data_IF_721668980518
#
_entry.id   IF_721668980518
#
_cell.length_a   1.000
_cell.length_b   1.000
_cell.length_c   1.000
_cell.angle_alpha   90.00
_cell.angle_beta   90.00
_cell.angle_gamma   90.00
#
_symmetry.space_group_name_H-M   'P 1'
#
loop_
_entity.id
_entity.type
_entity.pdbx_description
1 polymer ?
#
# COMPACT_ATOMS: atom_id res chain seq x y z
N UNK A 1 10.66 -25.45 19.01
CA UNK A 1 11.21 -25.59 17.79
C UNK A 1 10.31 -24.78 17.16
N UNK A 2 11.54 -23.73 16.00
CA UNK A 2 11.09 -23.23 15.60
C UNK A 2 10.57 -23.88 13.92
N UNK A 3 9.87 -23.31 13.16
CA UNK A 3 10.04 -24.23 12.08
C UNK A 3 11.27 -23.93 10.85
N UNK A 4 11.69 -24.91 10.15
CA UNK A 4 12.58 -25.00 9.19
C UNK A 4 11.93 -23.74 8.63
N UNK A 5 12.97 -22.95 8.13
CA UNK A 5 12.50 -21.42 6.93
C UNK A 5 12.77 -22.74 5.45
N UNK A 6 11.83 -23.00 5.01
CA UNK A 6 11.48 -23.83 3.91
C UNK A 6 11.14 -22.50 2.96
N UNK A 7 12.16 -22.11 2.10
CA UNK A 7 11.73 -21.00 1.24
C UNK A 7 10.21 -20.27 0.88
N UNK A 8 9.85 -19.82 2.27
CA UNK A 8 8.51 -19.52 2.18
C UNK A 8 8.08 -18.51 1.00
N UNK A 9 7.12 -19.04 -0.15
CA UNK A 9 6.97 -18.38 -0.90
C UNK A 9 6.24 -17.05 -1.10
N UNK A 10 5.15 -17.11 0.29
CA UNK A 10 4.83 -15.92 0.45
C UNK A 10 6.21 -14.60 1.23
N UNK A 11 7.51 -14.62 1.36
CA UNK A 11 8.15 -13.98 2.16
C UNK A 11 8.77 -13.53 1.12
N UNK A 12 8.85 -12.54 0.44
CA UNK A 12 9.52 -11.66 -0.22
C UNK A 12 11.30 -11.81 -0.03
N UNK A 13 12.39 -11.98 -0.24
CA UNK A 13 13.88 -11.45 -0.51
C UNK A 13 13.51 -9.77 0.34
N UNK A 14 14.52 -10.05 1.36
CA UNK A 14 15.00 -9.16 1.80
C UNK A 14 15.46 -7.90 1.27
N UNK A 15 14.94 -6.36 1.00
CA UNK A 15 15.89 -5.54 -0.14
C UNK A 15 17.41 -5.49 0.07
N UNK A 16 18.21 -5.01 -1.12
CA UNK A 16 19.70 -4.67 -1.07
C UNK A 16 20.20 -3.68 -1.70
N UNK A 17 20.79 -2.98 -1.53
CA UNK A 17 21.72 -2.34 -2.52
C UNK A 17 21.57 -2.70 -3.35
N UNK A 18 21.59 -2.45 -4.65
CA UNK A 18 22.05 -3.02 -6.29
C UNK A 18 20.57 -3.56 -6.62
N UNK A 19 19.29 -3.89 -5.54
CA UNK A 19 18.08 -3.96 -5.98
C UNK A 19 17.51 -3.39 -7.33
N UNK A 20 17.05 -3.52 -8.07
CA UNK A 20 16.33 -2.60 -9.15
C UNK A 20 15.02 -3.02 -9.92
N UNK A 21 13.87 -2.61 -9.59
CA UNK A 21 12.59 -3.07 -10.51
C UNK A 21 11.91 -1.58 -11.00
N UNK A 22 11.23 -2.19 -12.31
CA UNK A 22 10.71 -1.73 -13.13
C UNK A 22 9.47 -2.40 -13.13
N UNK A 23 8.24 -1.44 -13.08
CA UNK A 23 6.66 -1.70 -13.53
C UNK A 23 6.27 -0.85 -14.55
N UNK A 24 4.90 -1.23 -15.07
CA UNK A 24 4.29 -0.75 -15.31
C UNK A 24 2.83 -0.57 -14.61
N UNK A 25 2.15 0.00 -14.50
CA UNK A 25 1.03 0.53 -14.00
C UNK A 25 -0.44 0.51 -14.79
N UNK A 26 -1.52 -0.53 -15.49
CA UNK A 26 -2.65 0.20 -16.01
C UNK A 26 -3.74 0.50 -15.36
N UNK A 27 -4.24 1.38 -15.47
CA UNK A 27 -5.68 1.83 -15.13
C UNK A 27 -7.23 1.45 -15.91
N UNK A 28 -8.50 1.43 -15.53
CA UNK A 28 -9.14 1.03 -16.03
C UNK A 28 -10.59 1.24 -15.78
N UNK A 29 -11.14 1.84 -15.72
CA UNK A 29 -12.00 2.74 -17.06
C UNK A 29 -10.79 3.94 -17.23
N UNK A 30 -9.70 4.91 -18.37
CA UNK A 30 -9.20 5.20 -19.04
C UNK A 30 -7.66 5.28 -18.90
N UNK A 31 -7.54 4.33 -19.61
CA UNK A 31 -6.22 3.69 -20.37
C UNK A 31 -4.81 4.27 -19.70
N UNK A 32 -4.60 4.75 -18.67
CA UNK A 32 -4.06 5.79 -17.91
C UNK A 32 -2.46 4.40 -17.80
N UNK A 33 -1.41 4.52 -18.51
CA UNK A 33 -0.18 3.54 -18.29
C UNK A 33 0.91 4.80 -17.52
N UNK A 34 0.88 4.00 -16.23
CA UNK A 34 2.38 5.15 -15.55
C UNK A 34 3.40 3.88 -15.57
N UNK A 35 4.56 4.34 -15.78
CA UNK A 35 5.75 3.43 -15.46
C UNK A 35 6.15 3.75 -13.83
N UNK A 36 6.80 2.47 -12.91
CA UNK A 36 7.49 3.22 -11.81
C UNK A 36 8.70 2.12 -12.13
N UNK A 37 9.90 3.10 -11.29
CA UNK A 37 11.44 2.32 -11.39
C UNK A 37 11.68 2.62 -9.67
N UNK A 38 11.95 1.55 -8.96
CA UNK A 38 12.22 1.58 -7.75
C UNK A 38 13.92 0.83 -7.74
N UNK A 39 14.21 1.98 -7.44
CA UNK A 39 15.84 1.45 -6.74
C UNK A 39 16.41 1.21 -5.75
N UNK A 40 16.91 0.70 -5.11
CA UNK A 40 17.16 0.53 -3.47
C UNK A 40 18.98 0.56 -3.76
N UNK A 41 19.72 1.30 -2.68
CA UNK A 41 20.97 2.30 -2.43
C UNK A 41 21.48 2.01 -1.22
N UNK A 42 22.69 1.84 -0.86
CA UNK A 42 22.88 2.07 0.30
C UNK A 42 23.03 3.56 0.65
N UNK A 43 22.63 4.03 2.07
CA UNK A 43 22.28 5.35 2.09
C UNK A 43 22.98 5.47 3.46
N UNK A 44 22.55 6.90 4.19
CA UNK A 44 22.36 7.22 5.67
C UNK A 44 21.14 7.94 5.80
N UNK A 45 20.65 8.12 6.68
CA UNK A 45 19.58 8.68 7.59
C UNK A 45 19.30 9.07 9.40
N UNK A 46 20.00 10.30 9.36
CA UNK A 46 20.37 10.95 10.29
C UNK A 46 21.62 10.54 11.18
N UNK A 47 22.44 9.83 10.12
CA UNK A 47 23.86 9.60 10.48
C UNK A 47 23.94 7.90 10.81
N UNK A 48 22.44 7.15 10.46
CA UNK A 48 22.58 5.99 10.71
C UNK A 48 22.40 5.23 9.63
N UNK A 49 23.03 4.04 9.48
CA UNK A 49 23.26 3.28 7.79
C UNK A 49 21.51 3.12 8.04
N UNK A 50 21.31 2.91 6.81
CA UNK A 50 20.25 2.86 6.36
C UNK A 50 19.95 2.31 4.63
N UNK A 51 18.99 1.90 4.19
CA UNK A 51 18.12 1.24 2.44
C UNK A 51 17.62 2.56 2.05
N UNK A 52 17.88 3.41 1.41
CA UNK A 52 17.20 4.15 0.61
C UNK A 52 16.38 3.23 -0.51
N UNK A 53 15.08 3.65 -0.69
CA UNK A 53 14.27 2.87 -2.12
C UNK A 53 13.64 4.73 -2.63
N UNK A 54 14.71 4.47 -4.02
CA UNK A 54 14.09 5.49 -4.52
C UNK A 54 12.54 5.34 -5.56
N UNK A 55 11.78 5.83 -6.00
CA UNK A 55 10.61 5.77 -6.11
C UNK A 55 10.46 6.79 -6.99
N UNK A 56 10.81 6.62 -9.15
CA UNK A 56 10.53 7.14 -9.83
C UNK A 56 9.18 6.83 -10.44
N UNK A 57 8.27 8.03 -10.80
CA UNK A 57 7.35 7.58 -11.54
C UNK A 57 6.74 8.76 -12.75
N UNK A 58 7.03 7.67 -13.52
CA UNK A 58 6.65 8.74 -14.96
C UNK A 58 5.38 8.78 -15.52
N UNK A 59 4.59 9.82 -15.84
CA UNK A 59 3.50 9.54 -16.46
C UNK A 59 3.48 10.54 -17.49
N UNK A 60 2.85 10.04 -18.59
CA UNK A 60 3.15 10.80 -20.13
C UNK A 60 4.67 11.82 -20.38
N UNK A 61 5.54 11.04 -19.94
CA UNK A 61 6.61 11.69 -20.27
C UNK A 61 6.87 12.49 -19.48
N UNK A 62 6.76 12.93 -18.25
CA UNK A 62 7.04 13.54 -16.75
C UNK A 62 7.73 12.92 -15.71
N UNK A 63 8.46 12.47 -15.21
CA UNK A 63 8.82 12.36 -14.00
C UNK A 63 8.90 12.45 -12.64
N UNK A 64 8.63 12.16 -11.89
CA UNK A 64 8.80 12.48 -10.45
C UNK A 64 9.22 11.25 -9.36
N UNK A 65 10.30 11.91 -8.45
CA UNK A 65 10.86 11.17 -7.80
C UNK A 65 10.51 11.15 -6.31
N UNK A 66 10.11 9.93 -4.82
CA UNK A 66 10.01 10.04 -3.64
C UNK A 66 11.50 9.15 -3.50
N UNK A 67 11.96 9.79 -2.52
CA UNK A 67 13.24 8.62 -1.28
C UNK A 67 12.48 8.10 -0.22
N UNK A 68 12.33 7.01 0.03
CA UNK A 68 12.49 5.99 1.68
C UNK A 68 13.20 5.62 2.25
N UNK A 69 13.43 6.05 3.20
CA UNK A 69 14.77 5.37 4.30
C UNK A 69 14.22 4.21 5.17
N UNK A 70 14.74 2.93 4.66
CA UNK A 70 14.78 1.57 6.02
C UNK A 70 15.86 1.28 6.35
N UNK A 71 15.78 0.72 7.60
CA UNK A 71 16.76 0.00 8.26
C UNK A 71 17.13 -1.36 7.84
N UNK A 72 18.52 -1.30 7.48
CA UNK A 72 18.56 -2.07 5.99
C UNK A 72 18.51 -3.84 6.63
N UNK A 73 18.72 -3.78 8.08
CA UNK A 73 18.71 -5.40 8.90
C UNK A 73 17.54 -5.48 9.25
N UNK A 74 16.49 -4.62 9.88
CA UNK A 74 15.46 -4.62 9.83
C UNK A 74 14.10 -4.23 9.29
N UNK A 75 14.14 -3.41 8.36
CA UNK A 75 12.95 -3.01 7.33
C UNK A 75 11.90 -2.16 7.77
N UNK A 76 13.07 -1.27 8.96
CA UNK A 76 11.95 -0.84 9.87
C UNK A 76 11.94 0.73 8.99
N UNK A 77 10.69 1.24 8.99
CA UNK A 77 10.85 2.95 8.39
C UNK A 77 11.65 3.76 9.34
N UNK A 78 12.85 4.25 8.97
CA UNK A 78 13.01 5.11 9.28
C UNK A 78 12.58 6.70 9.20
N UNK A 79 12.38 6.94 7.93
CA UNK A 79 11.88 8.60 7.26
C UNK A 79 11.98 8.82 5.59
N UNK A 80 11.38 9.62 5.56
CA UNK A 80 11.56 9.61 3.90
C UNK A 80 12.15 11.56 3.94
N UNK A 81 12.97 11.56 2.76
CA UNK A 81 13.40 12.94 2.24
C UNK A 81 12.17 13.67 2.31
N UNK A 82 12.14 15.03 2.92
CA UNK A 82 11.36 16.10 2.96
C UNK A 82 10.59 16.24 1.70
N UNK A 83 9.60 15.58 1.14
CA UNK A 83 8.76 16.47 0.33
C UNK A 83 8.21 17.70 1.21
N UNK A 84 8.05 18.94 0.55
CA UNK A 84 7.82 20.47 1.14
C UNK A 84 6.50 19.99 2.56
N UNK A 85 6.85 20.60 3.46
CA UNK A 85 5.82 20.33 4.95
C UNK A 85 4.17 20.60 4.34
N UNK A 86 3.65 19.80 3.93
CA UNK A 86 2.32 19.81 3.78
C UNK A 86 1.58 18.24 3.88
N UNK A 87 2.66 17.45 5.25
CA UNK A 87 1.95 16.18 5.02
C UNK A 87 1.11 15.79 5.73
N UNK A 88 0.29 15.41 5.69
CA UNK A 88 -0.59 14.60 6.07
C UNK A 88 -0.56 12.72 7.09
N UNK A 89 -0.53 13.24 8.35
CA UNK A 89 -0.45 11.94 9.28
C UNK A 89 -1.24 11.10 9.58
N UNK A 90 -1.29 9.83 8.97
CA UNK A 90 -1.83 8.72 9.43
C UNK A 90 -1.72 7.51 11.03
N UNK A 91 -2.57 7.90 11.88
CA UNK A 91 -2.56 7.44 12.68
C UNK A 91 -3.08 5.91 12.80
N UNK A 92 -2.70 4.78 12.99
CA UNK A 92 -3.77 3.71 12.82
C UNK A 92 -3.33 3.00 14.38
N UNK A 93 -4.37 2.11 15.11
CA UNK A 93 -4.93 1.55 16.40
C UNK A 93 -4.87 0.29 16.15
N UNK A 94 -4.46 -0.53 15.83
CA UNK A 94 -4.02 -1.67 15.15
C UNK A 94 -4.50 -2.58 16.99
N UNK A 95 -5.41 -3.68 16.65
CA UNK A 95 -5.23 -4.51 17.45
C UNK A 95 -4.31 -5.44 18.04
N UNK A 96 -3.90 -5.64 19.34
CA UNK A 96 -2.60 -5.95 19.61
C UNK A 96 -2.13 -7.65 19.56
N UNK A 97 -3.08 -8.26 18.86
CA UNK A 97 -2.73 -9.55 17.89
C UNK A 97 -2.58 -9.22 16.52
N UNK A 98 -2.76 -8.13 16.14
CA UNK A 98 -2.93 -8.14 14.75
C UNK A 98 -1.98 -8.89 13.76
N UNK A 99 -0.70 -8.93 14.04
CA UNK A 99 -0.01 -9.49 13.22
C UNK A 99 0.03 -10.88 13.27
N UNK A 100 -0.07 -11.69 14.85
CA UNK A 100 -0.76 -12.92 14.53
C UNK A 100 -1.58 -13.37 13.60
N UNK A 101 -2.87 -12.48 13.82
CA UNK A 101 -4.04 -12.72 12.63
C UNK A 101 -3.63 -13.12 11.54
N UNK A 102 -3.00 -11.76 10.80
CA UNK A 102 -2.12 -11.98 9.36
C UNK A 102 -1.40 -13.08 9.10
N UNK A 103 -0.20 -13.15 10.30
CA UNK A 103 0.40 -14.43 9.80
C UNK A 103 -0.19 -16.35 9.94
N UNK A 104 -1.31 -15.95 10.45
CA UNK A 104 -2.00 -16.82 10.04
C UNK A 104 -2.67 -17.42 8.98
N UNK A 105 -3.20 -16.26 8.26
CA UNK A 105 -3.85 -16.00 7.24
C UNK A 105 -2.55 -16.47 6.25
N UNK A 106 -1.04 -15.59 6.44
CA UNK A 106 -0.33 -15.89 5.28
C UNK A 106 0.10 -16.89 5.49
N UNK A 107 0.46 -18.22 6.46
CA UNK A 107 0.87 -19.24 6.01
C UNK A 107 0.21 -20.77 6.20
N UNK A 108 -1.48 -20.35 6.23
CA UNK A 108 -2.07 -21.70 5.80
C UNK A 108 -3.21 -21.25 4.80
N UNK A 109 -3.23 -21.97 3.53
CA UNK A 109 -3.83 -21.89 2.32
C UNK A 109 -5.14 -21.98 2.70
N UNK A 110 -6.10 -21.31 2.09
CA UNK A 110 -7.63 -21.13 2.41
C UNK A 110 -8.02 -20.08 3.39
N UNK A 111 -7.04 -20.06 5.01
CA UNK A 111 -7.68 -18.71 5.97
C UNK A 111 -7.58 -18.06 5.67
N UNK A 112 -9.00 -17.14 6.20
CA UNK A 112 -8.85 -16.09 5.98
C UNK A 112 -9.01 -15.34 7.44
N UNK A 113 -7.77 -14.39 7.39
CA UNK A 113 -7.96 -13.37 8.25
C UNK A 113 -8.38 -12.12 8.51
N UNK A 114 -9.30 -11.60 9.72
CA UNK A 114 -10.31 -10.24 9.69
C UNK A 114 -9.14 -9.88 10.49
N UNK A 115 -9.08 -8.33 10.18
CA UNK A 115 -8.66 -7.03 11.05
C UNK A 115 -9.24 -6.22 10.96
N UNK A 116 -10.02 -5.52 12.34
CA UNK A 116 -10.15 -4.32 12.29
C UNK A 116 -9.16 -3.54 12.92
N UNK A 117 -9.35 -2.61 12.07
CA UNK A 117 -8.34 -1.28 12.25
C UNK A 117 -8.69 -0.13 12.41
N UNK A 118 -8.52 1.16 13.37
CA UNK A 118 -8.58 2.44 13.25
C UNK A 118 -8.46 3.18 13.10
N UNK A 119 -8.46 4.48 12.06
CA UNK A 119 -6.94 5.45 11.78
C UNK A 119 -8.01 6.41 12.16
N UNK A 120 -6.91 7.67 12.64
CA UNK A 120 -7.12 9.17 12.63
C UNK A 120 -6.25 9.63 11.32
N UNK A 121 -6.36 10.43 10.78
CA UNK A 121 -5.79 11.17 9.69
C UNK A 121 -5.93 12.85 10.01
N UNK A 122 -4.71 13.74 10.24
CA UNK A 122 -4.40 14.67 10.56
C UNK A 122 -3.03 15.63 9.26
N UNK A 123 -3.32 16.72 9.82
CA UNK A 123 -2.94 17.65 8.97
C UNK A 123 -3.11 18.40 7.47
N UNK A 124 -2.13 19.00 6.75
CA UNK A 124 -2.66 20.55 6.12
C UNK A 124 -3.71 19.77 4.85
N UNK A 125 -3.14 18.58 4.58
CA UNK A 125 -4.39 17.94 3.33
C UNK A 125 -6.05 17.83 4.09
N UNK A 126 -5.82 17.32 5.16
CA UNK A 126 -7.88 17.47 5.94
C UNK A 126 -7.77 19.00 6.46
N UNK A 127 -6.85 20.07 6.60
CA UNK A 127 -7.59 21.03 7.14
C UNK A 127 -7.86 22.16 6.03
N UNK A 128 -6.74 22.12 4.84
CA UNK A 128 -7.54 22.72 3.84
C UNK A 128 -8.11 21.68 3.05
N UNK A 129 -8.25 20.17 2.71
CA UNK A 129 -9.06 19.57 1.73
C UNK A 129 -10.90 19.98 2.34
N UNK A 130 -11.12 20.02 3.86
CA UNK A 130 -12.20 20.37 4.06
C UNK A 130 -12.50 21.81 4.61
N UNK A 131 -11.93 22.88 4.21
CA UNK A 131 -11.94 24.34 4.50
C UNK A 131 -12.95 24.49 4.13
N UNK A 132 -13.83 24.29 3.29
CA UNK A 132 -15.03 24.78 2.21
C UNK A 132 -16.22 24.32 3.33
N UNK A 133 -16.14 22.89 4.04
CA UNK A 133 -17.50 22.95 4.62
C UNK A 133 -17.25 23.09 6.50
N UNK A 134 -16.62 24.30 6.65
CA UNK A 134 -15.53 24.34 8.23
C UNK A 134 -14.69 24.06 8.61
N UNK A 135 -13.66 23.49 7.59
CA UNK A 135 -12.35 23.27 8.42
C UNK A 135 -12.93 21.63 9.30
N UNK A 136 -11.89 21.16 9.45
CA UNK A 136 -11.27 20.15 9.92
C UNK A 136 -10.13 19.99 10.65
N UNK A 137 -10.22 19.08 11.81
CA UNK A 137 -8.64 19.28 12.42
C UNK A 137 -8.00 17.27 11.98
N UNK A 138 -9.06 16.97 11.71
CA UNK A 138 -8.59 15.69 11.79
C UNK A 138 -10.09 14.61 10.91
N UNK A 139 -9.56 13.52 9.80
CA UNK A 139 -10.67 12.50 9.41
C UNK A 139 -10.52 11.45 10.06
N UNK A 140 -11.48 10.76 11.18
CA UNK A 140 -11.40 9.12 11.32
C UNK A 140 -11.98 8.22 10.92
N UNK A 141 -11.39 7.31 10.68
CA UNK A 141 -12.28 6.01 10.09
C UNK A 141 -12.09 4.74 10.37
N UNK A 142 -13.08 3.73 10.32
CA UNK A 142 -12.79 2.40 10.70
C UNK A 142 -12.58 1.47 9.38
N UNK A 143 -11.42 0.75 9.26
CA UNK A 143 -10.86 0.07 8.04
C UNK A 143 -11.22 -1.93 8.59
N UNK A 144 -11.73 -2.62 7.95
CA UNK A 144 -12.11 -3.86 8.21
C UNK A 144 -10.88 -4.47 6.82
N UNK A 145 -10.06 -5.05 7.23
CA UNK A 145 -9.54 -6.15 6.13
C UNK A 145 -9.64 -7.56 5.84
N UNK A 146 -9.73 -8.32 5.45
CA UNK A 146 -9.75 -9.39 5.35
C UNK A 146 -8.76 -10.17 4.06
N UNK A 147 -7.95 -10.84 4.86
CA UNK A 147 -6.56 -11.42 3.93
C UNK A 147 -6.96 -12.99 3.70
N UNK A 148 -6.73 -13.70 2.72
CA UNK A 148 -7.55 -15.10 2.40
C UNK A 148 -5.98 -15.10 1.63
N UNK A 149 -5.39 -16.47 1.76
CA UNK A 149 -4.02 -17.09 1.52
C UNK A 149 -4.65 -17.73 0.05
N UNK A 150 -4.64 -17.23 -1.09
CA UNK A 150 -5.43 -18.00 -1.86
C UNK A 150 -4.21 -19.76 -2.94
N UNK A 151 -4.51 -20.69 -3.06
CA UNK A 151 -3.40 -21.51 -3.91
C UNK A 151 -2.60 -20.87 -4.27
N UNK A 152 -1.27 -21.18 -3.92
CA UNK A 152 0.04 -20.89 -5.11
C UNK A 152 0.09 -21.06 -6.48
N UNK A 153 0.46 -19.97 -7.34
CA UNK A 153 0.29 -20.38 -8.73
C UNK A 153 1.47 -19.74 -9.27
N UNK A 154 1.31 -20.34 -10.74
CA UNK A 154 2.75 -19.79 -11.89
C UNK A 154 2.23 -18.49 -12.06
N UNK A 155 3.14 -17.22 -11.92
CA UNK A 155 2.68 -15.99 -12.42
C UNK A 155 3.38 -15.72 -13.72
N UNK A 156 2.82 -15.35 -14.68
CA UNK A 156 3.57 -14.44 -16.31
C UNK A 156 3.38 -13.19 -15.96
N UNK A 157 4.35 -12.49 -16.08
CA UNK A 157 4.18 -11.16 -16.34
C UNK A 157 5.51 -10.60 -17.44
N UNK A 158 5.39 -9.23 -17.63
CA UNK A 158 6.38 -9.12 -18.71
C UNK A 158 7.73 -9.22 -18.35
N UNK A 159 8.37 -9.54 -17.36
CA UNK A 159 9.16 -9.63 -16.72
C UNK A 159 10.00 -11.16 -16.84
N UNK A 160 9.04 -12.13 -16.96
CA UNK A 160 9.38 -13.55 -17.48
C UNK A 160 7.95 -14.44 -16.49
N UNK A 161 8.26 -15.70 -16.09
CA UNK A 161 7.42 -16.39 -15.80
C UNK A 161 7.70 -16.83 -13.91
N UNK A 162 7.25 -16.32 -12.85
CA UNK A 162 7.67 -16.63 -11.87
C UNK A 162 6.67 -18.23 -11.56
N UNK A 163 7.38 -19.27 -11.00
CA UNK A 163 6.82 -20.26 -10.58
C UNK A 163 6.42 -20.47 -8.75
N UNK A 164 5.43 -21.14 -8.85
CA UNK A 164 4.96 -21.29 -7.24
C UNK A 164 4.35 -20.29 -6.49
N UNK A 165 3.92 -18.98 -7.34
CA UNK A 165 3.76 -17.43 -6.54
C UNK A 165 3.28 -17.70 -5.42
N UNK A 166 2.87 -16.83 -3.82
CA UNK A 166 2.28 -17.23 -3.24
C UNK A 166 1.32 -16.06 -3.10
N UNK A 167 -0.45 -15.82 -3.52
CA UNK A 167 -1.45 -15.10 -4.11
C UNK A 167 -2.25 -14.92 -2.53
N UNK A 168 -2.29 -13.60 -2.80
CA UNK A 168 -3.10 -12.59 -1.29
C UNK A 168 -3.98 -12.08 -1.77
N UNK A 169 -5.86 -12.62 -1.83
CA UNK A 169 -6.70 -11.69 -1.32
C UNK A 169 -6.81 -10.85 -0.86
N UNK A 170 -6.74 -9.53 -0.18
CA UNK A 170 -7.07 -8.59 0.29
C UNK A 170 -8.47 -7.94 0.14
N UNK A 171 -9.80 -7.89 1.19
CA UNK A 171 -10.37 -7.05 0.61
C UNK A 171 -10.79 -5.80 1.73
N UNK A 172 -10.95 -4.89 1.28
CA UNK A 172 -10.88 -3.99 2.56
C UNK A 172 -12.15 -2.78 2.68
N UNK A 173 -12.80 -2.93 3.62
CA UNK A 173 -13.80 -2.31 3.93
C UNK A 173 -13.95 -1.10 4.37
N UNK A 174 -14.57 -0.01 4.21
CA UNK A 174 -14.15 1.20 5.06
C UNK A 174 -15.66 1.59 5.54
N UNK A 175 -15.32 1.84 6.82
CA UNK A 175 -16.82 2.35 7.17
C UNK A 175 -16.03 3.77 8.81
N UNK A 176 -17.46 3.71 9.20
CA UNK A 176 -17.70 4.83 9.87
C UNK A 176 -16.59 6.57 10.11
N UNK A 177 -16.83 6.80 8.98
CA UNK A 177 -16.10 7.93 8.78
C UNK A 177 -16.64 9.28 9.17
N UNK A 178 -15.61 9.87 10.24
CA UNK A 178 -16.07 11.07 10.89
C UNK A 178 -14.84 11.98 10.53
N UNK A 179 -15.29 13.16 10.49
CA UNK A 179 -14.36 14.36 10.24
C UNK A 179 -14.20 14.99 11.72
N UNK A 180 -13.37 15.56 12.61
CA UNK A 180 -13.39 16.03 14.19
C UNK A 180 -13.23 17.59 13.66
N UNK A 181 -13.66 18.12 14.29
CA UNK A 181 -13.11 19.96 14.88
C UNK A 181 -14.16 20.60 13.41
N UNK A 182 -15.08 19.68 13.06
CA UNK A 182 -15.83 20.90 12.27
C UNK A 182 -16.36 21.47 12.90
N UNK A 183 -17.34 22.23 12.30
CA UNK A 183 -18.42 23.26 12.16
C UNK A 183 -19.72 22.87 11.79
N UNK A 184 -19.97 21.92 12.76
CA UNK A 184 -21.23 21.45 12.59
C UNK A 184 -22.36 22.14 12.81
N UNK A 185 -22.32 23.23 12.66
CA UNK A 185 -23.31 24.40 12.20
C UNK A 185 -23.55 25.08 10.66
N UNK A 186 -22.35 24.40 10.25
CA UNK A 186 -22.12 25.12 8.73
C UNK A 186 -22.97 24.03 7.86
N UNK A 187 -24.25 24.65 7.27
CA UNK A 187 -25.43 23.96 6.73
C UNK A 187 -24.66 23.38 5.29
N UNK A 188 -23.65 23.61 4.21
CA UNK A 188 -22.22 22.80 3.81
C UNK A 188 -22.18 21.37 4.17
N UNK A 189 -21.44 21.19 5.47
CA UNK A 189 -21.33 19.83 5.98
C UNK A 189 -22.14 19.18 6.10
N UNK A 190 -23.60 19.48 7.09
CA UNK A 190 -24.83 17.97 6.66
C UNK A 190 -25.00 17.76 5.30
N UNK A 191 -25.05 18.42 4.36
CA UNK A 191 -25.40 18.16 2.79
C UNK A 191 -24.18 17.46 2.51
N UNK A 192 -22.66 17.81 2.04
CA UNK A 192 -22.31 17.50 1.56
C UNK A 192 -21.17 16.59 1.69
N UNK A 193 -20.78 16.09 3.63
CA UNK A 193 -20.32 15.32 4.05
C UNK A 193 -20.29 13.79 4.27
N UNK A 194 -21.97 13.87 3.84
CA UNK A 194 -22.37 12.43 3.78
C UNK A 194 -22.13 12.04 2.82
N UNK A 195 -22.31 12.75 1.52
CA UNK A 195 -21.89 12.40 0.27
C UNK A 195 -20.15 11.86 -0.23
N UNK A 196 -19.57 12.66 0.33
CA UNK A 196 -18.24 12.43 0.39
C UNK A 196 -17.85 11.47 1.28
N UNK A 197 -18.01 11.19 2.30
CA UNK A 197 -17.84 10.47 3.32
C UNK A 197 -18.49 8.74 2.34
N UNK A 198 -19.62 8.71 2.14
CA UNK A 198 -20.07 7.55 0.98
C UNK A 198 -18.98 7.17 -0.27
N UNK A 199 -18.07 8.08 -0.39
CA UNK A 199 -17.47 7.80 -1.53
C UNK A 199 -16.31 7.09 -1.29
N UNK A 200 -15.47 7.65 0.17
CA UNK A 200 -15.05 7.01 0.89
C UNK A 200 -15.06 5.85 1.63
N UNK A 201 -16.14 5.39 1.97
CA UNK A 201 -16.89 4.19 2.05
C UNK A 201 -16.83 3.23 1.06
N UNK A 202 -16.33 3.22 -0.32
CA UNK A 202 -16.50 2.23 -0.44
C UNK A 202 -15.65 1.01 -0.59
N UNK A 203 -15.54 -0.26 -0.89
CA UNK A 203 -14.79 -1.02 -0.65
C UNK A 203 -13.98 -1.47 -1.94
N UNK A 204 -12.97 -1.87 -1.52
CA UNK A 204 -11.89 -2.02 -2.78
C UNK A 204 -11.42 -3.64 -2.24
N UNK A 205 -10.66 -4.55 -3.25
CA UNK A 205 -9.73 -5.70 -3.35
C UNK A 205 -8.77 -5.13 -3.63
N UNK A 206 -7.51 -6.23 -3.39
CA UNK A 206 -6.19 -6.53 -3.79
C UNK A 206 -5.92 -7.63 -4.27
N UNK A 207 -5.16 -7.82 -5.05
CA UNK A 207 -4.88 -8.91 -5.21
C UNK A 207 -3.45 -9.03 -4.97
N UNK A 208 -2.50 -9.65 -4.50
CA UNK A 208 -1.07 -9.50 -4.67
C UNK A 208 -0.86 -10.69 -4.98
N UNK A 209 0.74 -10.87 -5.45
CA UNK A 209 1.27 -12.05 -5.66
C UNK A 209 3.39 -11.77 -5.46
N UNK A 210 3.20 -12.66 -4.40
CA UNK A 210 4.56 -12.63 -3.72
C UNK A 210 5.22 -13.83 -4.22
N UNK A 211 6.72 -13.11 -4.23
CA UNK A 211 7.43 -14.27 -4.54
C UNK A 211 8.87 -14.29 -4.03
N UNK A 212 9.73 -15.49 -3.51
CA UNK A 212 11.02 -15.72 -2.55
C UNK A 212 12.08 -15.60 -3.25
N UNK A 213 11.85 -14.70 -4.93
CA UNK A 213 12.79 -14.27 -5.75
C UNK A 213 13.27 -12.69 -6.11
N UNK A 214 12.26 -12.53 -5.60
CA UNK A 214 12.05 -10.80 -5.50
C UNK A 214 11.95 -9.82 -4.23
N UNK A 215 12.50 -8.76 -4.07
CA UNK A 215 12.31 -8.17 -2.95
C UNK A 215 10.85 -7.93 -2.99
N UNK A 216 10.33 -7.21 -4.19
CA UNK A 216 9.17 -6.90 -3.61
C UNK A 216 7.99 -7.52 -4.97
N UNK A 217 7.17 -7.64 -4.73
CA UNK A 217 5.65 -8.07 -5.60
C UNK A 217 5.50 -8.09 -7.21
N UNK A 218 5.68 -9.34 -7.46
CA UNK A 218 5.98 -9.18 -9.38
C UNK A 218 4.64 -8.61 -9.96
N UNK A 219 3.47 -9.04 -9.14
CA UNK A 219 2.06 -8.18 -9.98
C UNK A 219 1.13 -7.40 -8.50
N UNK A 220 0.84 -6.48 -8.92
CA UNK A 220 -0.92 -6.27 -7.80
C UNK A 220 -2.00 -5.98 -8.50
N UNK A 221 -3.41 -6.43 -8.33
CA UNK A 221 -4.79 -6.07 -8.97
C UNK A 221 -4.67 -5.04 -7.92
N UNK A 222 -5.33 -3.85 -8.02
CA UNK A 222 -6.51 -3.49 -7.08
C UNK A 222 -7.66 -3.23 -8.34
N UNK A 223 -9.16 -3.59 -8.04
CA UNK A 223 -10.29 -3.71 -7.57
C UNK A 223 -11.27 -2.71 -7.39
N UNK A 224 -11.66 -1.64 -7.76
CA UNK A 224 -12.76 -0.64 -6.58
C UNK A 224 -14.24 -0.97 -7.34
N UNK A 225 -14.90 -1.11 -6.23
CA UNK A 225 -16.49 -0.63 -7.15
C UNK A 225 -16.72 0.63 -5.92
N UNK A 226 -17.68 1.10 -7.14
CA UNK A 226 -18.09 2.29 -6.50
C UNK A 226 -19.27 2.61 -7.02
N UNK A 227 -20.25 3.62 -6.44
CA UNK A 227 -21.66 3.38 -6.93
C UNK A 227 -21.42 3.98 -8.17
N UNK A 228 -20.63 4.59 -9.08
CA UNK A 228 -20.01 5.45 -10.17
C UNK A 228 -19.85 4.49 -11.24
N UNK A 229 -19.69 3.30 -11.00
CA UNK A 229 -18.62 2.18 -11.41
C UNK A 229 -17.50 1.77 -10.75
N UNK A 230 -17.11 0.70 -11.92
CA UNK A 230 -16.09 -0.24 -11.30
C UNK A 230 -14.55 0.23 -11.76
N UNK A 231 -13.86 -0.01 -11.60
CA UNK A 231 -12.18 0.45 -11.68
C UNK A 231 -11.58 -0.34 -11.26
N UNK A 232 -10.76 -0.47 -11.98
CA UNK A 232 -9.25 -1.74 -11.90
C UNK A 232 -8.07 -1.27 -12.20
N UNK A 233 -7.08 -1.21 -11.32
CA UNK A 233 -5.75 -0.74 -11.49
C UNK A 233 -4.61 -1.98 -11.28
N UNK A 234 -3.84 -2.19 -12.21
CA UNK A 234 -2.94 -3.67 -12.38
C UNK A 234 -1.58 -3.21 -12.62
N UNK A 235 -0.49 -3.46 -11.56
CA UNK A 235 0.43 -3.27 -11.35
C UNK A 235 1.98 -4.13 -11.86
N UNK A 236 2.36 -4.40 -13.00
CA UNK A 236 2.96 -6.14 -13.59
C UNK A 236 4.53 -5.37 -13.81
N UNK A 237 5.41 -6.25 -12.97
CA UNK A 237 6.72 -6.48 -13.44
C UNK A 237 7.02 -6.36 -14.96
N UNK A 238 8.02 -5.57 -15.48
CA UNK A 238 8.84 -5.61 -16.46
C UNK A 238 10.09 -5.87 -16.70
N UNK A 239 10.64 -5.20 -16.22
CA UNK A 239 12.66 -6.00 -15.43
C UNK A 239 12.60 -5.95 -14.07
N UNK A 240 13.95 -6.61 -13.67
CA UNK A 240 14.15 -6.29 -12.72
C UNK A 240 15.72 -6.49 -12.27
N UNK A 241 16.20 -6.43 -11.61
CA UNK A 241 18.02 -6.45 -11.17
C UNK A 241 17.90 -7.03 -9.75
N UNK A 242 18.63 -8.02 -9.57
CA UNK A 242 18.53 -8.62 -7.99
C UNK A 242 20.53 -8.69 -7.57
N UNK A 243 20.74 -7.65 -6.46
CA UNK A 243 22.11 -7.80 -6.02
C UNK A 243 22.63 -9.12 -5.45
N UNK A 244 23.54 -9.51 -5.57
CA UNK A 244 24.24 -10.87 -5.18
C UNK A 244 23.55 -11.00 -3.31
N UNK A 245 23.62 -11.91 -3.07
CA UNK A 245 22.85 -12.09 -2.16
C UNK A 245 23.77 -12.65 -1.27
#
# INVERSE_FOLDING_TARGET
MTPPVSANECAPLLPKAGDSLTYTNTANPGGATLGYKYDYTSATYQGQSALALTITTTANGVSSTGVSYTNPTTGAYLGATAAASSSTTVTTFDPPDYQDRINNAFYNVGQIATVAVKARVTGPGITTGFATIGGATALTMDYTYTIERKPNESLTVPAGTFANTCKLQINVAVGNIKLEGNDGSNPLFSTFFPVLSASFAQPFKSTVWLSNKLPNMPKTLIDTSSSFGAATSTQELITYTVAPR
#
